data_IF_855389057898
#
_entry.id   IF_855389057898
#
_cell.length_a   1.000
_cell.length_b   1.000
_cell.length_c   1.000
_cell.angle_alpha   90.00
_cell.angle_beta   90.00
_cell.angle_gamma   90.00
#
_symmetry.space_group_name_H-M   'P 1'
#
loop_
_entity.id
_entity.type
_entity.pdbx_description
1 polymer ?
#
# COMPACT_ATOMS: atom_id res chain seq x y z
N UNK A 1 -31.32 -13.64 5.51
CA UNK A 1 -29.41 -12.77 5.30
C UNK A 1 -29.79 -11.62 5.25
N UNK A 2 -29.72 -10.41 6.17
CA UNK A 2 -30.13 -8.66 5.70
C UNK A 2 -28.64 -8.53 5.09
N UNK A 3 -29.07 -7.83 3.98
CA UNK A 3 -28.00 -7.25 2.69
C UNK A 3 -27.40 -6.12 3.61
N UNK A 4 -26.20 -6.16 4.26
CA UNK A 4 -25.38 -5.57 4.76
C UNK A 4 -25.01 -3.86 3.80
N UNK A 5 -25.54 -3.13 3.97
CA UNK A 5 -25.51 -1.87 3.31
C UNK A 5 -24.42 -1.26 3.48
N UNK A 6 -23.40 -0.68 2.40
CA UNK A 6 -21.85 0.34 2.81
C UNK A 6 -22.30 1.42 3.16
N UNK A 7 -21.47 1.54 3.87
CA UNK A 7 -21.61 3.15 4.24
C UNK A 7 -21.50 4.18 3.51
N UNK A 8 -22.17 5.60 3.65
CA UNK A 8 -21.77 6.24 2.64
C UNK A 8 -20.75 7.27 2.77
N UNK A 9 -19.96 7.79 2.03
CA UNK A 9 -18.90 8.62 2.38
C UNK A 9 -19.47 9.74 3.22
N UNK A 10 -20.77 9.95 3.41
CA UNK A 10 -20.90 11.53 4.42
C UNK A 10 -20.88 10.64 5.83
N UNK A 11 -21.51 9.38 6.25
CA UNK A 11 -21.09 8.67 7.34
C UNK A 11 -19.72 8.12 7.86
N UNK A 12 -19.16 8.23 6.93
CA UNK A 12 -17.65 8.22 6.99
C UNK A 12 -16.51 9.25 6.91
N UNK A 13 -17.31 10.36 6.38
CA UNK A 13 -16.53 11.86 6.73
C UNK A 13 -16.91 12.36 8.45
N UNK A 14 -18.22 11.97 8.90
CA UNK A 14 -18.79 12.12 10.50
C UNK A 14 -17.99 11.33 11.21
N UNK A 15 -17.73 10.23 10.97
CA UNK A 15 -16.49 9.34 11.77
C UNK A 15 -15.15 9.55 11.71
N UNK A 16 -14.76 10.13 11.08
CA UNK A 16 -13.17 10.29 10.91
C UNK A 16 -13.05 12.08 10.50
N UNK A 17 -14.03 12.85 11.70
CA UNK A 17 -13.49 14.28 11.18
C UNK A 17 -12.32 14.83 11.09
N UNK A 18 -10.91 14.16 11.89
CA UNK A 18 -9.71 14.88 11.31
C UNK A 18 -9.10 15.08 10.29
N UNK A 19 -9.33 14.27 9.41
CA UNK A 19 -9.06 13.92 7.54
C UNK A 19 -10.05 14.41 6.53
N UNK A 20 -9.23 15.22 5.82
CA UNK A 20 -10.09 15.88 4.59
C UNK A 20 -10.54 14.97 3.76
N UNK A 21 -11.60 14.63 2.79
CA UNK A 21 -12.20 13.83 1.84
C UNK A 21 -11.88 14.42 0.44
N UNK A 22 -11.52 13.93 -0.34
CA UNK A 22 -11.14 14.35 -1.57
C UNK A 22 -11.60 13.56 -2.78
N UNK A 23 -12.95 13.65 -3.72
CA UNK A 23 -12.76 12.84 -4.98
C UNK A 23 -11.31 13.01 -5.79
N UNK A 24 -11.30 11.88 -6.41
CA UNK A 24 -9.69 11.26 -6.93
C UNK A 24 -10.39 10.24 -8.06
N UNK A 25 -9.65 9.86 -8.93
CA UNK A 25 -9.59 9.08 -9.93
C UNK A 25 -8.93 7.69 -9.20
N UNK A 26 -8.13 7.56 -8.55
CA UNK A 26 -7.85 6.80 -7.61
C UNK A 26 -7.68 6.86 -6.00
N UNK A 27 -7.67 5.50 -5.18
CA UNK A 27 -7.37 5.52 -3.77
C UNK A 27 -5.94 5.90 -3.25
N UNK A 28 -5.99 7.14 -2.70
CA UNK A 28 -4.25 7.38 -1.86
C UNK A 28 -4.57 8.12 -0.97
N UNK A 29 -3.79 8.19 0.67
CA UNK A 29 -3.61 8.85 1.32
C UNK A 29 -2.72 10.03 1.47
N UNK A 30 -2.96 11.23 1.49
CA UNK A 30 -1.49 12.41 1.01
C UNK A 30 -1.81 12.72 2.91
N UNK A 31 -0.21 12.88 3.55
CA UNK A 31 -0.18 12.75 4.81
C UNK A 31 0.53 14.38 4.70
N UNK A 32 0.89 14.99 3.60
CA UNK A 32 0.85 16.06 3.16
C UNK A 32 0.10 17.01 3.43
N UNK A 33 -1.12 16.67 2.81
CA UNK A 33 -2.62 17.48 3.15
C UNK A 33 -3.56 17.17 3.68
N UNK A 34 -3.58 16.15 4.77
CA UNK A 34 -4.57 15.25 5.45
C UNK A 34 -5.19 15.03 4.55
N UNK A 35 -5.43 14.24 3.90
CA UNK A 35 -6.59 13.82 2.35
C UNK A 35 -6.46 12.90 2.01
N UNK A 36 -7.36 12.25 2.60
CA UNK A 36 -7.86 10.65 2.11
C UNK A 36 -8.39 10.97 0.63
N UNK A 37 -7.66 10.67 -0.74
CA UNK A 37 -8.68 10.75 -2.08
C UNK A 37 -9.33 9.53 -2.48
N UNK A 38 -10.29 9.83 -2.65
CA UNK A 38 -10.82 7.95 -3.06
C UNK A 38 -11.56 8.28 -4.68
N UNK A 39 -11.94 7.31 -5.26
CA UNK A 39 -12.82 7.23 -6.58
C UNK A 39 -14.32 6.73 -6.07
N UNK A 40 -14.89 7.91 -5.98
CA UNK A 40 -16.82 7.90 -5.96
C UNK A 40 -17.07 6.59 -6.53
N UNK A 41 -16.89 6.44 -7.99
CA UNK A 41 -17.71 5.66 -8.81
C UNK A 41 -17.37 4.22 -8.23
N UNK A 42 -16.00 4.18 -7.18
CA UNK A 42 -15.81 2.55 -7.00
C UNK A 42 -16.51 2.40 -5.39
N UNK A 43 -17.02 3.42 -4.96
CA UNK A 43 -16.93 3.30 -3.39
C UNK A 43 -18.51 2.54 -2.82
N UNK A 44 -19.22 2.23 -4.88
CA UNK A 44 -20.26 1.44 -4.20
C UNK A 44 -20.33 -0.32 -4.19
N UNK A 45 -18.73 -0.34 -4.72
CA UNK A 45 -18.81 -1.51 -4.52
C UNK A 45 -17.81 -1.67 -3.11
N UNK A 46 -18.50 -3.35 -2.78
CA UNK A 46 -17.25 -3.92 -1.90
C UNK A 46 -15.53 -3.32 -1.35
N UNK A 47 -14.97 -4.01 -2.93
CA UNK A 47 -13.67 -3.96 -2.83
C UNK A 47 -13.38 -2.30 -3.20
N UNK A 48 -14.23 -1.48 -3.49
CA UNK A 48 -13.67 0.43 -3.12
C UNK A 48 -13.65 0.81 -1.56
N UNK A 49 -15.06 0.68 -0.92
CA UNK A 49 -15.11 0.44 0.44
C UNK A 49 -13.88 0.32 1.01
N UNK A 50 -13.57 -1.66 0.97
CA UNK A 50 -12.00 -1.61 1.38
C UNK A 50 -11.04 -0.41 1.02
N UNK A 51 -10.53 -0.56 -0.61
CA UNK A 51 -9.89 0.62 -0.51
C UNK A 51 -9.49 1.66 0.22
N UNK A 52 -10.73 2.84 0.74
CA UNK A 52 -11.33 3.42 1.18
C UNK A 52 -10.97 3.55 2.69
N UNK A 53 -11.48 2.38 3.07
CA UNK A 53 -10.70 2.27 4.89
C UNK A 53 -9.26 1.99 5.36
N UNK A 54 -8.87 1.13 4.24
CA UNK A 54 -7.43 0.85 4.10
C UNK A 54 -6.59 2.50 3.91
N UNK A 55 -7.33 3.25 2.82
CA UNK A 55 -6.25 4.73 2.73
C UNK A 55 -6.53 5.60 4.28
N UNK A 56 -7.75 5.07 4.93
CA UNK A 56 -7.99 5.55 6.28
C UNK A 56 -7.29 5.07 7.21
N UNK A 57 -7.52 3.80 7.10
CA UNK A 57 -6.00 3.16 7.59
C UNK A 57 -4.66 3.78 7.76
N UNK A 58 -4.16 4.43 6.94
CA UNK A 58 -2.81 4.92 6.67
C UNK A 58 -2.62 6.26 7.46
N UNK A 59 -4.00 6.85 7.37
CA UNK A 59 -3.99 8.18 8.06
C UNK A 59 -4.06 8.28 9.40
N UNK A 60 -4.84 7.35 9.75
CA UNK A 60 -4.89 7.16 11.77
C UNK A 60 -3.40 5.73 11.50
N UNK A 61 -2.66 5.31 11.44
CA UNK A 61 -1.43 4.98 11.40
C UNK A 61 0.21 5.79 11.78
N UNK A 62 -0.94 7.32 11.15
CA UNK A 62 0.60 8.18 10.92
C UNK A 62 1.15 8.19 10.19
N UNK A 63 1.02 7.47 8.65
CA UNK A 63 2.25 6.93 7.50
C UNK A 63 2.21 8.36 6.82
N UNK A 64 3.24 8.69 6.82
CA UNK A 64 4.10 9.64 6.01
C UNK A 64 4.59 9.04 4.77
N UNK A 65 6.00 8.44 4.65
CA UNK A 65 7.08 8.04 3.78
C UNK A 65 7.48 6.66 4.49
N UNK A 66 8.53 6.08 3.19
CA UNK A 66 9.18 5.17 4.00
C UNK A 66 10.58 5.10 3.10
N UNK A 67 11.38 4.52 3.70
CA UNK A 67 12.91 4.42 3.54
C UNK A 67 13.09 3.51 2.84
N UNK A 68 12.77 1.95 2.80
CA UNK A 68 12.61 1.01 2.88
C UNK A 68 11.92 0.06 2.46
N UNK A 69 12.32 -0.96 1.10
CA UNK A 69 11.51 -1.92 0.85
C UNK A 69 10.35 -2.56 1.73
N UNK A 70 11.21 -2.60 2.75
CA UNK A 70 10.89 -3.72 4.35
C UNK A 70 9.68 -2.52 4.78
N UNK A 71 10.32 -1.94 5.23
CA UNK A 71 8.93 -0.37 6.04
C UNK A 71 7.95 -0.57 4.91
N UNK A 72 7.48 -0.61 3.89
CA UNK A 72 6.74 -0.25 3.22
C UNK A 72 5.63 -1.54 2.79
N UNK A 73 5.70 -2.59 2.94
CA UNK A 73 5.70 -3.61 3.23
C UNK A 73 5.08 -3.78 4.92
N UNK A 74 5.37 -3.28 6.05
CA UNK A 74 4.98 -3.14 7.29
C UNK A 74 3.96 -1.97 7.23
N UNK A 75 4.47 -0.83 6.58
CA UNK A 75 2.84 0.16 6.53
C UNK A 75 1.79 -0.06 5.91
N UNK A 76 1.81 -1.17 4.69
CA UNK A 76 0.91 -1.51 4.18
C UNK A 76 -0.01 -2.57 5.27
N UNK A 77 0.34 -3.45 6.12
CA UNK A 77 -0.15 -4.61 6.68
C UNK A 77 -0.83 -4.08 7.84
N UNK A 78 0.07 -2.66 8.60
CA UNK A 78 -0.47 -2.12 9.44
C UNK A 78 -2.32 -1.80 9.53
N UNK A 79 -1.60 -0.42 7.95
CA UNK A 79 -3.45 0.04 7.19
C UNK A 79 -4.37 -1.30 7.20
N UNK A 80 -4.06 -2.13 6.74
CA UNK A 80 -4.66 -3.35 6.64
C UNK A 80 -5.19 -3.76 7.95
N UNK A 81 -4.38 -4.05 9.06
CA UNK A 81 -5.28 -4.24 10.24
C UNK A 81 -6.13 -2.83 10.97
N UNK A 82 -5.71 -1.76 10.35
CA UNK A 82 -6.44 -0.83 11.18
C UNK A 82 -7.65 -1.14 10.29
N UNK A 83 -7.29 -1.09 9.25
CA UNK A 83 -8.95 -1.61 8.19
C UNK A 83 -9.58 -2.33 8.59
N UNK A 84 -9.50 -3.47 8.99
CA UNK A 84 -10.20 -4.65 9.59
C UNK A 84 -11.10 -4.29 11.26
N UNK A 85 -10.42 -3.28 11.18
CA UNK A 85 -10.76 -2.85 12.80
C UNK A 85 -11.64 -1.58 12.36
N UNK A 86 -11.61 -1.08 11.54
CA UNK A 86 -12.93 -0.17 10.95
C UNK A 86 -14.08 -1.00 10.26
N UNK A 87 -13.90 -1.89 9.19
CA UNK A 87 -14.55 -2.95 8.77
C UNK A 87 -15.55 -3.02 10.31
N UNK A 88 -14.92 -3.95 11.28
CA UNK A 88 -15.59 -4.19 12.05
C UNK A 88 -16.50 -3.25 12.55
N UNK A 89 -16.66 -1.97 12.84
CA UNK A 89 -16.86 -1.09 12.98
C UNK A 89 -18.17 -0.77 12.57
N UNK A 90 -18.13 -0.80 11.32
CA UNK A 90 -19.42 -0.84 10.29
C UNK A 90 -20.09 -2.22 10.31
N UNK A 91 -19.88 -3.87 10.64
CA UNK A 91 -20.48 -4.33 11.01
C UNK A 91 -20.03 -5.28 9.58
N UNK A 92 -19.02 -4.85 8.66
CA UNK A 92 -18.28 -5.50 7.77
C UNK A 92 -17.38 -6.17 7.76
N UNK A 93 -16.86 -7.14 7.33
CA UNK A 93 -15.56 -8.02 7.37
C UNK A 93 -14.75 -8.05 6.11
N UNK A 94 -13.25 -7.91 6.47
CA UNK A 94 -12.48 -7.83 5.27
C UNK A 94 -12.25 -9.13 4.97
N UNK A 95 -11.87 -10.05 4.03
CA UNK A 95 -11.70 -11.28 3.87
C UNK A 95 -10.34 -11.25 3.62
N UNK A 96 -9.11 -12.11 4.07
CA UNK A 96 -8.08 -12.12 3.96
C UNK A 96 -7.33 -12.50 2.79
N UNK A 97 -8.54 -13.22 1.61
CA UNK A 97 -8.23 -12.84 0.41
C UNK A 97 -7.67 -12.09 -0.09
N UNK A 98 -8.48 -10.88 0.34
CA UNK A 98 -8.23 -9.70 -0.40
C UNK A 98 -6.76 -8.93 0.31
N UNK A 99 -6.87 -8.82 1.59
CA UNK A 99 -5.53 -8.27 2.13
C UNK A 99 -4.25 -9.06 1.73
N UNK A 100 -3.93 -10.42 1.56
CA UNK A 100 -2.99 -11.18 0.87
C UNK A 100 -2.94 -11.03 -0.50
N UNK A 101 -4.11 -10.71 -1.59
CA UNK A 101 -3.61 -10.36 -2.86
C UNK A 101 -3.07 -9.06 -3.05
N UNK A 102 -3.56 -8.12 -2.13
CA UNK A 102 -3.36 -6.87 -2.04
C UNK A 102 -1.27 -6.77 -1.89
N UNK A 103 -1.09 -7.45 -0.63
CA UNK A 103 0.27 -7.55 -0.08
C UNK A 103 1.09 -8.88 -1.37
N UNK A 104 0.65 -9.40 -1.89
CA UNK A 104 1.48 -10.46 -2.15
C UNK A 104 1.98 -9.26 -3.83
N UNK A 105 1.04 -8.44 -3.87
CA UNK A 105 1.48 -7.37 -5.37
C UNK A 105 2.79 -6.79 -4.64
N UNK A 106 2.89 -6.40 -3.36
CA UNK A 106 3.98 -6.01 -2.83
C UNK A 106 5.31 -7.23 -2.56
N UNK A 107 4.67 -8.20 -2.06
CA UNK A 107 6.36 -9.10 -1.99
C UNK A 107 6.86 -9.62 -3.15
N UNK A 108 5.47 -9.81 -4.51
CA UNK A 108 6.19 -9.87 -5.72
C UNK A 108 7.41 -8.62 -6.29
N UNK A 109 6.51 -7.46 -6.03
CA UNK A 109 7.04 -6.57 -6.67
C UNK A 109 8.80 -6.03 -6.08
N UNK A 110 8.77 -6.39 -4.26
CA UNK A 110 10.14 -6.58 -3.55
C UNK A 110 11.50 -8.13 -4.01
N UNK A 111 10.22 -8.58 -4.47
CA UNK A 111 11.35 -10.22 -5.00
C UNK A 111 11.98 -10.13 -5.94
N UNK A 112 11.14 -9.27 -7.06
CA UNK A 112 11.79 -8.88 -8.51
C UNK A 112 12.59 -7.78 -8.15
N UNK A 113 12.87 -6.89 -7.19
CA UNK A 113 13.93 -6.10 -6.72
C UNK A 113 14.88 -6.24 -6.45
N UNK A 114 14.94 -7.29 -4.98
CA UNK A 114 16.10 -8.15 -4.64
C UNK A 114 16.74 -8.96 -5.53
N UNK A 115 16.11 -9.36 -6.56
CA UNK A 115 17.09 -10.25 -7.06
C UNK A 115 17.69 -9.48 -7.93
N UNK A 116 19.21 -10.37 -8.06
CA UNK A 116 20.20 -9.68 -8.78
C UNK A 116 20.11 -10.14 -10.38
N UNK A 117 20.42 -9.23 -10.95
CA UNK A 117 20.22 -9.29 -12.40
C UNK A 117 21.25 -10.28 -13.08
N UNK A 118 22.26 -10.22 -12.64
CA UNK A 118 23.53 -10.94 -12.84
C UNK A 118 23.06 -12.65 -12.61
N UNK A 119 23.25 -13.27 -10.93
CA UNK A 119 23.22 -14.68 -10.67
C UNK A 119 22.12 -14.81 -10.42
N UNK A 120 20.76 -13.87 -10.26
CA UNK A 120 19.08 -14.82 -9.62
C UNK A 120 19.38 -14.47 -8.09
N UNK A 121 20.33 -14.81 -7.71
CA UNK A 121 20.23 -14.37 -5.84
C UNK A 121 19.65 -13.25 -5.18
N UNK A 122 18.33 -14.16 -4.05
CA UNK A 122 17.71 -12.84 -4.03
C UNK A 122 18.79 -11.92 -2.62
N UNK A 123 18.69 -10.38 -2.76
CA UNK A 123 19.30 -9.97 -2.14
C UNK A 123 19.13 -9.06 -1.15
N UNK A 124 19.74 -8.14 -0.23
CA UNK A 124 18.96 -7.06 0.75
C UNK A 124 19.46 -6.00 0.06
N UNK A 125 18.28 -5.07 0.34
CA UNK A 125 18.60 -3.25 0.77
C UNK A 125 19.65 -2.68 0.65
N UNK A 126 20.74 -2.71 0.50
CA UNK A 126 21.81 -2.07 1.73
C UNK A 126 21.42 -0.37 1.89
N UNK A 127 20.98 0.32 1.19
CA UNK A 127 20.50 1.31 1.22
C UNK A 127 19.78 2.14 0.17
N UNK A 128 18.84 3.62 0.38
CA UNK A 128 17.70 3.62 -0.18
C UNK A 128 17.78 3.18 -1.60
N UNK A 129 16.82 2.60 -2.19
CA UNK A 129 16.78 1.72 -3.43
C UNK A 129 18.06 1.36 -3.86
N UNK A 130 18.68 0.99 -3.34
CA UNK A 130 20.03 -0.07 -3.86
C UNK A 130 20.35 -1.22 -2.95
N UNK A 131 20.33 -2.37 -3.85
CA UNK A 131 20.79 -3.55 -4.02
C UNK A 131 22.20 -4.04 -3.85
N UNK A 132 22.47 -4.78 -2.91
CA UNK A 132 23.85 -5.64 -2.91
C UNK A 132 24.09 -6.42 -3.07
N UNK A 133 24.22 -7.49 -4.38
CA UNK A 133 24.37 -9.12 -4.16
C UNK A 133 25.74 -9.44 -3.25
N UNK A 134 25.09 -10.61 -2.52
CA UNK A 134 26.15 -11.04 -1.56
C UNK A 134 27.17 -12.07 -2.32
N UNK A 135 26.42 -12.71 -3.40
CA UNK A 135 26.98 -13.38 -4.23
C UNK A 135 28.13 -13.15 -5.33
N UNK A 136 27.72 -12.53 -6.50
CA UNK A 136 28.45 -12.01 -7.49
C UNK A 136 29.11 -10.03 -7.24
N UNK A 137 28.28 -9.80 -5.83
CA UNK A 137 28.71 -8.34 -5.53
C UNK A 137 28.10 -7.54 -6.31
N UNK A 138 27.76 -8.02 -7.25
CA UNK A 138 26.68 -6.36 -8.12
C UNK A 138 26.23 -5.43 -7.36
N UNK A 139 25.71 -4.57 -7.56
CA UNK A 139 25.04 -3.56 -6.73
C UNK A 139 24.17 -3.18 -8.04
N UNK A 140 22.80 -2.66 -7.92
CA UNK A 140 21.73 -1.81 -8.52
C UNK A 140 21.16 -1.33 -7.88
N UNK A 141 20.61 -0.19 -8.84
CA UNK A 141 19.57 0.76 -8.36
C UNK A 141 18.16 0.39 -9.27
N UNK A 142 17.58 0.71 -8.08
CA UNK A 142 15.73 0.50 -8.68
C UNK A 142 15.46 2.01 -8.21
N UNK A 143 14.51 1.69 -9.16
CA UNK A 143 13.59 3.22 -9.10
C UNK A 143 12.41 3.48 -7.75
N UNK A 144 12.31 4.60 -7.02
CA UNK A 144 11.49 4.73 -5.79
C UNK A 144 10.27 4.54 -5.89
N UNK A 145 9.94 4.65 -7.51
CA UNK A 145 8.24 4.59 -7.53
C UNK A 145 7.69 2.86 -8.35
N UNK A 146 6.79 2.39 -7.87
CA UNK A 146 6.49 0.75 -8.33
C UNK A 146 5.92 1.38 -9.67
N UNK A 147 5.28 2.20 -9.86
CA UNK A 147 4.63 2.40 -11.36
C UNK A 147 5.48 2.30 -12.22
N UNK A 148 6.75 2.31 -11.93
CA UNK A 148 7.62 2.64 -13.16
C UNK A 148 8.21 1.18 -13.41
N UNK A 149 8.08 0.34 -14.33
CA UNK A 149 8.36 -1.14 -15.24
C UNK A 149 9.76 -1.27 -15.01
N UNK A 150 10.77 -0.59 -14.79
CA UNK A 150 11.92 -0.13 -15.60
C UNK A 150 12.79 -1.05 -14.03
N UNK A 151 12.59 -2.07 -13.70
CA UNK A 151 13.18 -2.53 -12.55
C UNK A 151 14.85 -3.07 -12.78
N UNK A 152 15.81 -3.62 -14.03
CA UNK A 152 16.42 -3.66 -13.96
C UNK A 152 17.67 -2.97 -14.44
N UNK A 153 18.09 -1.68 -13.90
CA UNK A 153 18.85 -0.83 -14.37
C UNK A 153 20.55 -1.26 -13.34
N UNK A 154 21.71 -1.85 -14.82
CA UNK A 154 22.75 -1.92 -14.13
C UNK A 154 23.23 -0.56 -13.86
N UNK A 155 24.04 -0.68 -12.65
CA UNK A 155 25.14 0.67 -12.57
C UNK A 155 26.30 0.13 -12.90
N UNK A 156 26.64 1.09 -14.01
CA UNK A 156 27.42 0.38 -14.62
C UNK A 156 28.45 1.50 -13.75
N UNK A 157 29.72 1.09 -13.04
CA UNK A 157 30.82 1.74 -12.83
C UNK A 157 31.48 2.37 -13.77
#
# INVERSE_FOLDING_TARGET
MQKQSLPSIEQVRLDFPDFKFAESKVFYWSAKDQTIYFNKKLLVKYDGFMKLIHEIGHALCGHKNYTSSIELITLEAEAWQKARLIAKDYSLEIKDELIEQCLDSYRNWLHIRSTCPTCKNVSFETDESIFKCFNCHQTWKVPYNQQTRHYRLKLTS
#
